data_IF_268297698420
#
_entry.id   IF_268297698420
#
_cell.length_a   1.000
_cell.length_b   1.000
_cell.length_c   1.000
_cell.angle_alpha   90.00
_cell.angle_beta   90.00
_cell.angle_gamma   90.00
#
_symmetry.space_group_name_H-M   'P 1'
#
loop_
_entity.id
_entity.type
_entity.pdbx_description
1 polymer ?
#
# COMPACT_ATOMS: atom_id res chain seq x y z
N UNK A 1 41.12 -3.26 14.73
CA UNK A 1 40.01 -2.70 15.87
C UNK A 1 40.13 -1.63 15.96
N UNK A 2 38.59 -0.84 15.75
CA UNK A 2 38.53 0.50 15.62
C UNK A 2 38.13 0.75 17.14
N UNK A 3 38.89 1.44 17.98
CA UNK A 3 38.19 1.86 19.44
C UNK A 3 37.27 2.73 19.31
N UNK A 4 36.05 2.19 18.72
CA UNK A 4 34.94 3.13 18.97
C UNK A 4 34.52 3.56 20.65
N UNK A 5 35.83 4.08 21.00
CA UNK A 5 35.30 4.51 22.14
C UNK A 5 35.35 6.60 22.23
N UNK A 6 34.22 6.59 22.77
CA UNK A 6 33.89 8.10 23.36
C UNK A 6 33.95 8.44 24.51
N UNK A 7 34.55 9.82 24.82
CA UNK A 7 34.22 10.27 26.27
C UNK A 7 32.78 10.73 26.34
N UNK A 8 32.83 10.69 27.71
CA UNK A 8 31.03 11.13 28.43
C UNK A 8 31.31 12.77 28.84
N UNK A 9 30.21 13.11 28.89
CA UNK A 9 30.60 14.84 29.29
C UNK A 9 31.07 15.11 30.84
N UNK A 10 31.09 13.69 31.82
CA UNK A 10 31.72 13.91 33.08
C UNK A 10 32.90 13.65 32.56
N UNK A 11 33.56 12.95 31.92
CA UNK A 11 35.20 12.97 31.60
C UNK A 11 35.59 14.46 31.26
N UNK A 12 34.96 14.79 30.31
CA UNK A 12 35.15 16.42 29.66
C UNK A 12 34.96 17.35 30.55
N UNK A 13 34.56 17.34 31.46
CA UNK A 13 34.23 18.19 32.93
C UNK A 13 35.45 18.54 33.50
N UNK A 14 35.82 17.20 33.80
CA UNK A 14 37.48 16.86 34.61
C UNK A 14 38.45 17.48 34.18
N UNK A 15 38.43 17.06 32.59
CA UNK A 15 39.49 17.13 31.95
C UNK A 15 39.79 19.09 31.62
N UNK A 16 38.64 19.24 31.59
CA UNK A 16 38.76 21.16 31.30
C UNK A 16 39.14 21.75 32.70
N UNK A 17 38.53 21.21 34.03
CA UNK A 17 38.62 21.59 35.48
C UNK A 17 40.15 21.23 35.58
N UNK A 18 40.37 20.01 34.63
CA UNK A 18 42.26 19.63 35.31
C UNK A 18 43.34 20.69 34.42
N UNK A 19 42.94 21.19 33.33
CA UNK A 19 43.47 21.97 32.24
C UNK A 19 43.58 23.34 32.70
N UNK A 20 42.79 23.91 33.69
CA UNK A 20 43.12 25.02 34.70
C UNK A 20 44.44 24.95 35.80
N UNK A 21 44.78 23.64 36.03
CA UNK A 21 45.65 23.83 36.67
C UNK A 21 47.24 23.83 35.91
N UNK A 22 46.88 23.99 34.94
CA UNK A 22 48.33 24.49 34.03
C UNK A 22 48.79 25.71 34.17
N UNK A 23 47.76 26.39 34.51
CA UNK A 23 48.24 28.24 34.58
C UNK A 23 48.74 28.11 36.08
N UNK A 24 48.71 27.23 37.33
CA UNK A 24 49.61 26.93 38.21
C UNK A 24 50.44 26.32 38.82
N UNK A 25 50.17 24.82 38.01
CA UNK A 25 51.68 23.76 38.09
C UNK A 25 51.39 23.07 36.89
N UNK A 26 52.55 23.46 35.97
CA UNK A 26 51.97 22.90 34.64
C UNK A 26 52.70 20.80 35.14
N UNK A 27 53.67 20.56 35.87
CA UNK A 27 53.65 18.93 35.87
C UNK A 27 53.05 18.55 37.04
N UNK A 28 52.17 19.21 37.43
CA UNK A 28 50.81 18.54 38.09
C UNK A 28 49.68 18.41 37.34
N UNK A 29 49.56 18.96 36.40
CA UNK A 29 48.59 19.42 35.26
C UNK A 29 48.70 18.41 34.41
N UNK A 30 49.97 18.06 33.95
CA UNK A 30 50.26 16.45 33.26
C UNK A 30 50.11 15.25 33.61
N UNK A 31 50.37 15.08 34.96
CA UNK A 31 50.16 14.00 35.99
C UNK A 31 48.87 13.95 36.09
N UNK A 32 47.90 14.70 36.43
CA UNK A 32 46.31 14.63 36.38
C UNK A 32 45.77 14.25 34.54
N UNK A 33 46.65 14.72 33.67
CA UNK A 33 45.89 14.51 32.49
C UNK A 33 46.63 12.70 32.16
N UNK A 34 47.35 12.94 32.50
CA UNK A 34 47.77 10.72 32.48
C UNK A 34 46.83 10.31 33.60
N UNK A 35 46.60 10.62 34.89
CA UNK A 35 45.31 10.18 35.77
C UNK A 35 44.11 9.38 34.77
N UNK A 36 43.96 11.12 33.87
CA UNK A 36 42.42 11.23 33.48
C UNK A 36 42.36 10.08 32.34
N UNK A 37 43.39 10.13 31.28
CA UNK A 37 43.45 8.82 30.47
C UNK A 37 43.58 7.93 30.65
N UNK A 38 44.41 7.54 31.94
CA UNK A 38 44.40 5.82 32.09
C UNK A 38 42.97 5.29 32.79
N UNK A 39 42.51 6.69 33.21
CA UNK A 39 40.58 6.22 34.16
C UNK A 39 39.64 5.96 32.86
N UNK A 40 40.03 6.60 31.55
CA UNK A 40 39.27 6.67 30.52
C UNK A 40 39.24 5.57 29.83
N UNK A 41 40.57 5.16 29.46
CA UNK A 41 40.88 3.48 29.21
C UNK A 41 40.29 2.56 29.83
N UNK A 42 40.78 2.69 31.22
CA UNK A 42 40.35 1.71 32.21
C UNK A 42 38.91 1.49 32.34
N UNK A 43 37.98 2.64 32.30
CA UNK A 43 36.44 2.67 32.33
C UNK A 43 36.02 2.21 30.76
N UNK A 44 36.83 2.19 29.89
CA UNK A 44 36.30 1.66 28.46
C UNK A 44 36.59 0.19 28.17
N UNK A 45 37.80 -0.62 28.83
CA UNK A 45 37.78 -1.54 29.07
C UNK A 45 37.21 -2.49 30.11
N UNK A 46 36.33 -1.58 30.50
CA UNK A 46 35.38 -2.75 31.91
C UNK A 46 34.11 -2.63 31.44
N UNK A 47 34.00 -2.11 29.75
CA UNK A 47 32.57 -2.26 29.16
C UNK A 47 32.30 -3.48 28.88
N UNK A 48 31.35 -4.16 29.15
CA UNK A 48 31.15 -5.68 29.17
C UNK A 48 31.26 -5.55 27.04
N UNK A 49 31.53 -7.20 27.13
CA UNK A 49 31.61 -7.25 25.64
C UNK A 49 30.53 -8.04 24.70
N UNK A 50 30.47 -8.59 23.94
CA UNK A 50 29.44 -8.89 23.23
C UNK A 50 28.40 -9.88 23.38
N UNK A 51 29.42 -10.80 23.95
CA UNK A 51 28.79 -11.85 24.83
C UNK A 51 27.46 -11.71 25.90
N UNK A 52 28.06 -10.19 26.85
CA UNK A 52 27.30 -10.31 27.80
C UNK A 52 26.50 -9.28 28.02
N UNK A 53 26.28 -8.32 26.53
CA UNK A 53 25.48 -7.58 26.29
C UNK A 53 25.36 -8.06 24.80
N UNK A 54 23.81 -8.49 24.70
CA UNK A 54 22.68 -9.22 23.27
C UNK A 54 21.90 -7.99 22.95
N UNK A 55 21.57 -7.60 21.23
CA UNK A 55 20.99 -7.13 21.00
C UNK A 55 19.80 -8.18 20.38
N UNK A 56 18.44 -8.09 20.46
CA UNK A 56 17.56 -8.32 19.14
C UNK A 56 16.75 -7.76 18.96
N UNK A 57 15.93 -7.62 17.79
CA UNK A 57 15.27 -6.81 16.92
C UNK A 57 14.13 -8.03 16.30
N UNK A 58 13.09 -7.47 16.92
CA UNK A 58 11.47 -8.04 16.40
C UNK A 58 10.57 -6.59 15.83
N UNK A 59 10.12 -6.55 14.52
CA UNK A 59 9.79 -6.13 13.78
C UNK A 59 8.62 -6.82 13.20
N UNK A 60 7.63 -5.85 12.42
CA UNK A 60 5.99 -6.63 12.09
C UNK A 60 6.98 -7.06 10.28
N UNK A 61 7.06 -8.08 9.49
CA UNK A 61 7.06 -8.36 8.49
C UNK A 61 6.64 -7.63 7.47
N UNK A 62 5.37 -6.88 7.57
CA UNK A 62 4.26 -6.08 6.80
C UNK A 62 3.76 -4.88 7.70
N UNK A 63 4.41 -3.61 6.70
CA UNK A 63 3.41 -2.48 7.38
C UNK A 63 2.95 -1.86 6.29
N UNK A 64 1.29 -1.19 6.54
CA UNK A 64 0.69 -0.60 5.07
C UNK A 64 0.89 0.84 5.54
N UNK A 65 0.99 1.14 4.39
CA UNK A 65 1.57 2.32 3.84
C UNK A 65 0.68 3.72 4.76
N UNK A 66 1.38 4.59 5.34
CA UNK A 66 0.78 5.83 6.37
C UNK A 66 0.58 4.59 7.59
N UNK A 67 0.95 3.56 8.05
CA UNK A 67 0.57 2.96 9.37
C UNK A 67 1.67 3.20 10.02
N UNK A 68 1.36 3.29 11.54
CA UNK A 68 2.07 3.49 12.60
C UNK A 68 2.20 2.08 12.84
N UNK A 69 3.69 1.72 13.25
CA UNK A 69 4.01 0.21 13.35
C UNK A 69 4.82 -0.02 14.58
N UNK A 70 5.04 -0.58 15.61
CA UNK A 70 5.88 -0.70 16.66
C UNK A 70 7.27 -1.48 16.57
N UNK A 71 8.16 -1.81 16.33
CA UNK A 71 9.32 -1.85 16.35
C UNK A 71 10.16 -2.61 17.66
N UNK A 72 10.40 -3.34 18.38
CA UNK A 72 10.95 -3.24 19.59
C UNK A 72 12.39 -4.11 19.96
N UNK A 73 13.22 -3.45 20.20
CA UNK A 73 14.33 -3.65 20.52
C UNK A 73 14.65 -4.29 21.87
N UNK A 74 14.91 -5.72 22.37
CA UNK A 74 15.07 -6.34 23.04
C UNK A 74 17.08 -6.66 23.35
N UNK A 75 16.95 -5.62 24.34
CA UNK A 75 18.51 -5.12 25.23
C UNK A 75 18.50 -7.14 26.08
N UNK A 76 19.60 -7.57 26.39
CA UNK A 76 19.72 -8.75 27.09
C UNK A 76 20.94 -8.57 27.81
N UNK A 77 21.09 -7.97 29.02
CA UNK A 77 22.29 -7.79 29.75
C UNK A 77 22.60 -8.89 30.65
N UNK A 78 23.56 -9.87 30.35
CA UNK A 78 24.15 -10.80 30.89
C UNK A 78 25.36 -10.45 32.06
N UNK A 79 25.74 -9.22 31.93
CA UNK A 79 27.01 -9.02 32.95
C UNK A 79 26.08 -8.72 34.33
N UNK A 80 26.72 -8.66 35.34
CA UNK A 80 26.34 -8.92 36.67
C UNK A 80 26.28 -7.93 37.36
N UNK A 81 25.88 -6.34 36.64
CA UNK A 81 26.00 -5.39 36.82
C UNK A 81 25.09 -4.61 36.15
N UNK A 82 24.30 -3.30 36.42
CA UNK A 82 23.57 -2.45 35.92
C UNK A 82 24.42 -1.72 34.78
N UNK A 83 24.02 -1.69 33.66
CA UNK A 83 24.66 -0.93 32.15
C UNK A 83 24.10 0.32 31.87
N UNK A 84 24.04 1.63 31.50
CA UNK A 84 23.58 2.76 31.18
C UNK A 84 23.75 2.51 29.44
N UNK A 85 22.40 2.33 28.76
CA UNK A 85 23.21 1.96 26.71
C UNK A 85 22.07 3.10 26.09
N UNK A 86 22.85 3.31 25.48
CA UNK A 86 22.20 4.26 24.02
C UNK A 86 21.59 3.45 23.46
N UNK A 87 20.50 3.40 22.68
CA UNK A 87 20.62 2.19 21.34
C UNK A 87 19.68 3.24 20.17
N UNK A 88 19.75 3.36 19.01
CA UNK A 88 19.71 3.48 17.59
C UNK A 88 19.69 2.82 16.79
N UNK A 89 18.66 2.85 15.78
CA UNK A 89 17.90 1.77 14.67
C UNK A 89 18.80 3.01 13.72
N UNK A 90 18.84 1.75 12.30
CA UNK A 90 19.13 2.82 11.11
C UNK A 90 18.21 2.33 10.50
N UNK A 91 17.02 3.24 10.39
CA UNK A 91 15.63 3.11 9.66
C UNK A 91 16.07 3.38 8.04
N UNK A 92 15.52 2.64 6.89
CA UNK A 92 15.47 3.03 5.43
C UNK A 92 14.85 3.83 4.66
N UNK A 93 15.18 4.61 4.21
CA UNK A 93 14.44 6.20 3.76
C UNK A 93 13.04 6.38 3.02
N UNK A 94 12.17 4.50 2.95
CA UNK A 94 11.42 4.44 3.57
C UNK A 94 10.30 4.24 4.71
N UNK A 95 10.84 4.27 6.06
CA UNK A 95 10.07 4.35 7.45
C UNK A 95 10.87 5.95 7.43
N UNK A 96 9.86 6.16 8.40
CA UNK A 96 10.32 7.68 9.38
C UNK A 96 10.25 7.16 11.01
N UNK A 97 10.58 7.63 11.87
CA UNK A 97 10.65 7.30 12.94
C UNK A 97 9.65 8.21 13.15
N UNK A 98 8.49 7.72 14.90
CA UNK A 98 8.00 8.34 15.42
C UNK A 98 8.43 8.69 16.60
N UNK A 99 8.53 10.15 17.23
CA UNK A 99 9.60 10.20 18.65
C UNK A 99 10.47 10.03 18.63
N UNK A 100 11.41 10.03 19.62
CA UNK A 100 13.10 10.14 20.11
C UNK A 100 13.74 9.21 19.53
N UNK A 101 14.61 9.35 18.41
CA UNK A 101 15.86 9.17 17.64
C UNK A 101 16.75 7.96 18.09
N UNK A 102 17.15 8.35 19.53
CA UNK A 102 17.80 7.36 20.89
C UNK A 102 16.95 6.86 21.98
N UNK A 103 17.00 6.05 22.35
CA UNK A 103 16.39 5.51 23.43
C UNK A 103 17.60 5.49 24.61
N UNK A 104 17.39 6.29 25.55
CA UNK A 104 18.85 6.16 26.85
C UNK A 104 18.22 5.16 27.93
N UNK A 105 18.50 4.55 28.17
CA UNK A 105 17.95 3.45 29.20
C UNK A 105 19.30 2.58 30.26
N UNK A 106 18.61 2.33 31.04
CA UNK A 106 19.69 1.19 32.28
C UNK A 106 19.25 -0.08 32.28
N UNK A 107 19.80 -0.77 31.75
CA UNK A 107 19.79 -2.04 31.73
C UNK A 107 20.41 -2.60 33.47
N UNK A 108 19.22 -3.44 34.04
CA UNK A 108 19.61 -4.33 35.16
C UNK A 108 20.24 -5.42 35.19
N UNK A 109 20.81 -5.64 35.97
CA UNK A 109 21.83 -7.27 36.16
C UNK A 109 21.13 -8.15 35.55
N UNK A 110 21.72 -8.80 34.94
CA UNK A 110 21.36 -10.24 34.35
C UNK A 110 19.78 -10.25 33.74
N UNK A 111 19.46 -9.31 33.39
CA UNK A 111 18.07 -8.51 32.94
C UNK A 111 17.86 -8.32 31.49
N UNK A 112 16.54 -8.75 30.67
CA UNK A 112 16.23 -8.67 29.58
C UNK A 112 15.13 -7.17 29.81
N UNK A 113 15.37 -6.14 28.97
CA UNK A 113 14.55 -4.73 28.48
C UNK A 113 14.07 -5.05 27.12
N UNK A 114 12.90 -4.10 27.16
CA UNK A 114 12.01 -4.04 25.76
C UNK A 114 12.11 -2.89 25.59
N UNK A 115 12.88 -1.85 24.51
CA UNK A 115 12.99 -0.58 24.45
C UNK A 115 12.22 -0.54 22.69
N UNK A 116 10.85 -0.17 22.94
CA UNK A 116 10.14 0.46 21.85
C UNK A 116 9.98 1.32 20.89
N UNK A 117 10.11 1.18 19.71
CA UNK A 117 9.65 2.44 19.18
C UNK A 117 8.87 2.58 17.98
N UNK A 118 8.39 3.34 17.83
CA UNK A 118 7.36 3.45 16.52
C UNK A 118 8.24 4.07 15.42
N UNK A 119 7.74 3.51 13.98
CA UNK A 119 7.57 3.91 12.91
C UNK A 119 6.31 4.11 12.01
N UNK A 120 6.50 5.06 10.95
CA UNK A 120 5.40 5.11 9.82
C UNK A 120 5.86 4.84 8.57
N UNK A 121 5.01 4.09 7.75
CA UNK A 121 5.92 4.02 6.35
C UNK A 121 5.39 4.39 5.39
N UNK A 122 6.54 5.71 5.18
CA UNK A 122 6.09 7.03 3.96
C UNK A 122 6.09 6.52 2.70
N UNK A 123 6.42 5.36 1.83
CA UNK A 123 7.00 5.08 0.64
C UNK A 123 6.61 3.77 0.94
N UNK A 124 5.65 3.19 -0.36
CA UNK A 124 6.12 1.28 -0.82
C UNK A 124 7.21 1.16 -1.44
N UNK A 125 7.54 -0.42 -1.02
CA UNK A 125 8.47 -1.48 -1.32
C UNK A 125 8.88 -1.84 -0.06
N UNK A 126 9.68 -3.18 -0.72
CA UNK A 126 10.39 -3.66 -0.20
C UNK A 126 11.73 -3.14 0.59
N UNK A 127 11.65 -3.16 1.88
CA UNK A 127 13.05 -2.21 3.14
C UNK A 127 13.67 -3.31 3.87
N UNK A 128 14.99 -3.09 3.97
CA UNK A 128 15.88 -3.82 5.04
C UNK A 128 16.03 -2.73 6.50
N UNK A 129 15.38 -3.29 7.22
CA UNK A 129 16.12 -2.62 8.37
C UNK A 129 17.60 -2.78 8.89
N UNK A 130 18.16 -1.13 9.01
CA UNK A 130 19.49 -1.52 8.69
C UNK A 130 19.99 -2.31 10.35
N UNK A 131 21.39 -1.21 10.35
CA UNK A 131 22.06 -1.61 11.66
C UNK A 131 21.30 -1.39 13.16
N UNK A 132 21.51 -1.90 14.27
CA UNK A 132 21.46 -1.40 15.23
C UNK A 132 22.92 -0.91 16.03
N UNK A 133 22.69 0.35 16.15
CA UNK A 133 24.06 1.15 16.89
C UNK A 133 23.71 1.09 18.47
N UNK A 134 24.93 0.88 19.10
CA UNK A 134 24.90 0.94 20.67
C UNK A 134 26.13 1.70 21.20
N UNK A 135 25.54 2.49 21.73
CA UNK A 135 26.76 3.10 22.94
C UNK A 135 26.36 2.64 24.54
N UNK A 136 27.54 1.89 24.88
CA UNK A 136 27.37 1.39 26.26
C UNK A 136 28.34 2.14 27.68
N UNK A 137 27.65 2.62 28.73
CA UNK A 137 28.69 3.21 29.66
C UNK A 137 29.56 2.51 30.29
N UNK A 138 30.43 3.17 30.97
CA UNK A 138 31.87 2.34 31.53
C UNK A 138 31.42 2.02 32.83
N UNK A 139 31.97 1.60 33.91
CA UNK A 139 31.30 1.47 35.34
C UNK A 139 31.31 3.15 35.68
N UNK A 140 32.70 3.69 35.46
CA UNK A 140 33.01 5.34 36.09
C UNK A 140 31.59 6.30 35.56
N UNK A 141 31.61 5.67 34.36
CA UNK A 141 30.88 6.82 33.29
C UNK A 141 31.68 7.79 32.71
N UNK A 142 32.93 7.80 32.39
CA UNK A 142 34.36 8.34 32.10
C UNK A 142 33.94 7.99 30.42
N UNK A 143 33.90 6.87 29.76
CA UNK A 143 33.65 6.40 28.51
C UNK A 143 32.41 5.68 28.09
N UNK A 144 32.14 5.80 26.70
CA UNK A 144 31.14 5.39 26.04
C UNK A 144 31.68 4.21 25.02
N UNK A 145 31.88 3.31 25.18
CA UNK A 145 31.68 1.91 23.41
C UNK A 145 30.86 1.96 22.83
N UNK A 146 30.96 2.52 21.77
CA UNK A 146 29.81 2.23 20.61
C UNK A 146 30.09 1.33 19.76
N UNK A 147 29.05 0.40 19.47
CA UNK A 147 28.62 -1.17 18.67
C UNK A 147 28.20 -1.09 17.55
N UNK A 148 28.17 -1.90 16.88
CA UNK A 148 27.74 -2.20 15.54
C UNK A 148 27.02 -3.40 16.00
N UNK A 149 25.44 -3.90 15.40
CA UNK A 149 25.10 -4.69 15.66
C UNK A 149 24.65 -4.94 14.31
N UNK A 150 25.07 -5.84 13.16
CA UNK A 150 25.03 -6.08 11.59
C UNK A 150 23.47 -6.79 11.56
N UNK A 151 22.43 -5.95 11.30
CA UNK A 151 21.51 -6.78 10.89
C UNK A 151 20.58 -6.55 10.19
N UNK A 152 19.95 -7.40 9.42
CA UNK A 152 19.34 -7.01 8.07
C UNK A 152 18.25 -7.84 8.39
N UNK A 153 16.90 -7.47 8.93
CA UNK A 153 15.71 -7.74 9.12
C UNK A 153 14.72 -7.04 7.60
N UNK A 154 14.29 -7.75 6.91
CA UNK A 154 13.37 -7.71 5.74
C UNK A 154 12.13 -7.43 6.47
N UNK A 155 11.32 -6.20 5.79
CA UNK A 155 10.30 -5.58 6.25
C UNK A 155 9.64 -5.12 4.58
N UNK A 156 8.32 -5.55 4.32
CA UNK A 156 7.13 -4.93 3.30
C UNK A 156 6.88 -4.01 3.49
N UNK A 157 6.53 -2.84 2.81
CA UNK A 157 5.67 -1.84 3.05
C UNK A 157 4.63 -2.45 1.81
N UNK A 158 3.38 -2.73 1.94
CA UNK A 158 1.94 -2.77 1.60
C UNK A 158 1.08 -1.70 0.98
N UNK A 159 0.43 -1.40 -0.05
CA UNK A 159 -0.42 -0.55 0.25
C UNK A 159 -1.42 -0.53 1.09
N UNK A 160 -2.32 0.39 1.79
CA UNK A 160 -2.76 0.67 3.16
C UNK A 160 -4.13 0.29 2.41
N UNK A 161 -4.53 -0.49 3.55
CA UNK A 161 -6.21 -1.08 3.59
C UNK A 161 -6.82 -0.83 4.76
N UNK A 162 -6.33 0.04 5.80
CA UNK A 162 -6.74 0.45 7.17
C UNK A 162 -8.16 0.71 7.03
N UNK A 163 -8.38 1.51 5.71
CA UNK A 163 -9.88 2.53 5.63
C UNK A 163 -10.56 1.98 4.86
N UNK A 164 -10.45 0.05 4.50
CA UNK A 164 -10.97 -1.07 3.93
C UNK A 164 -11.89 -1.52 5.32
N UNK A 165 -12.16 -1.68 6.46
CA UNK A 165 -12.73 -2.48 7.46
C UNK A 165 -14.17 -1.50 7.36
N UNK A 166 -14.45 -0.56 7.25
CA UNK A 166 -16.15 0.20 6.51
C UNK A 166 -16.49 -0.42 5.19
N UNK A 167 -15.93 -0.97 4.53
CA UNK A 167 -16.42 -1.16 3.02
C UNK A 167 -16.48 -2.50 3.41
N UNK A 168 -15.52 -3.27 4.01
CA UNK A 168 -15.99 -4.79 3.78
C UNK A 168 -16.98 -5.00 4.70
N UNK A 169 -17.27 -4.41 5.87
CA UNK A 169 -18.62 -4.34 6.63
C UNK A 169 -19.97 -4.33 5.60
N UNK A 170 -19.75 -3.36 4.89
CA UNK A 170 -20.96 -2.89 4.05
C UNK A 170 -21.26 -4.01 2.71
N UNK A 171 -19.75 -4.40 2.23
CA UNK A 171 -20.23 -5.13 1.54
C UNK A 171 -20.41 -7.01 2.24
N UNK A 172 -20.28 -7.11 3.40
CA UNK A 172 -21.05 -8.05 4.29
C UNK A 172 -22.27 -7.88 4.41
N UNK A 173 -22.78 -6.63 4.90
CA UNK A 173 -24.06 -6.12 5.11
C UNK A 173 -25.27 -6.18 4.02
N UNK A 174 -24.54 -5.94 2.90
CA UNK A 174 -25.29 -5.81 1.03
C UNK A 174 -25.63 -7.27 0.78
N UNK A 175 -24.59 -8.36 1.66
CA UNK A 175 -24.85 -9.81 1.28
C UNK A 175 -25.47 -10.04 2.16
N UNK A 176 -25.65 -9.92 2.95
CA UNK A 176 -26.79 -10.65 3.93
C UNK A 176 -28.29 -9.94 3.91
N UNK A 177 -28.36 -8.55 3.11
CA UNK A 177 -29.73 -8.06 2.94
C UNK A 177 -29.77 -8.73 1.33
N UNK A 178 -28.33 -8.90 0.81
CA UNK A 178 -29.31 -9.91 -0.79
C UNK A 178 -29.45 -11.12 -0.36
N UNK A 179 -29.06 -11.99 1.11
CA UNK A 179 -29.46 -13.12 1.36
C UNK A 179 -31.27 -12.78 2.25
N UNK A 180 -31.24 -12.10 2.78
CA UNK A 180 -32.90 -11.66 3.34
C UNK A 180 -33.91 -11.58 1.79
N UNK A 181 -33.44 -10.80 1.06
CA UNK A 181 -34.06 -10.59 -0.34
C UNK A 181 -34.29 -11.64 -0.94
N UNK A 182 -34.27 -12.83 -0.41
CA UNK A 182 -34.32 -14.36 -0.64
C UNK A 182 -35.77 -14.70 -1.15
N UNK A 183 -36.53 -14.15 -1.37
CA UNK A 183 -38.01 -14.23 -1.67
C UNK A 183 -38.35 -14.15 -3.07
N UNK A 184 -37.66 -12.44 -3.70
CA UNK A 184 -37.92 -11.95 -5.07
C UNK A 184 -37.28 -12.76 -5.90
N UNK A 185 -37.70 -13.73 -6.30
CA UNK A 185 -37.34 -15.13 -7.27
C UNK A 185 -36.97 -14.10 -8.66
N UNK A 186 -36.35 -13.30 -8.79
CA UNK A 186 -36.14 -12.55 -10.26
C UNK A 186 -35.97 -14.49 -11.43
N UNK A 187 -36.83 -13.71 -12.16
CA UNK A 187 -37.07 -14.79 -13.31
C UNK A 187 -36.09 -14.79 -14.36
N UNK A 188 -35.08 -14.99 -15.06
CA UNK A 188 -34.01 -14.54 -16.19
C UNK A 188 -33.66 -15.66 -16.54
N UNK A 189 -33.04 -15.25 -18.21
CA UNK A 189 -32.71 -16.33 -19.17
C UNK A 189 -31.16 -16.01 -18.98
N UNK A 190 -30.54 -16.99 -17.93
CA UNK A 190 -29.21 -17.47 -17.39
C UNK A 190 -28.78 -18.62 -17.96
N UNK A 191 -27.71 -18.95 -17.93
CA UNK A 191 -26.69 -20.03 -18.84
C UNK A 191 -26.12 -21.11 -18.24
N UNK A 192 -27.14 -21.68 -16.71
CA UNK A 192 -26.89 -23.09 -16.01
C UNK A 192 -28.01 -23.12 -15.83
N UNK A 193 -28.29 -24.67 -16.25
CA UNK A 193 -29.45 -25.23 -16.08
C UNK A 193 -29.46 -25.80 -14.40
N UNK A 194 -30.74 -25.53 -13.80
CA UNK A 194 -31.15 -25.33 -12.57
C UNK A 194 -31.51 -26.74 -11.95
N UNK A 195 -32.90 -26.63 -12.86
CA UNK A 195 -34.03 -28.10 -12.83
C UNK A 195 -35.20 -27.78 -13.90
N UNK A 196 -35.88 -28.87 -13.54
CA UNK A 196 -36.98 -29.08 -14.54
C UNK A 196 -38.20 -29.14 -14.03
N UNK A 197 -39.52 -28.14 -14.38
CA UNK A 197 -40.26 -27.88 -14.10
C UNK A 197 -41.44 -28.00 -14.91
N UNK A 198 -42.70 -28.43 -14.60
CA UNK A 198 -43.51 -27.94 -15.22
C UNK A 198 -44.00 -26.77 -15.93
N UNK A 199 -44.55 -26.71 -16.97
CA UNK A 199 -44.86 -25.32 -17.58
C UNK A 199 -46.39 -25.10 -17.22
N UNK A 200 -46.30 -24.02 -16.72
CA UNK A 200 -47.74 -23.05 -16.71
C UNK A 200 -47.89 -21.99 -17.18
N UNK A 201 -48.92 -21.84 -17.97
CA UNK A 201 -49.29 -20.54 -18.77
C UNK A 201 -48.82 -19.40 -18.86
N UNK A 202 -48.41 -18.86 -18.79
CA UNK A 202 -47.14 -17.27 -19.32
C UNK A 202 -45.82 -17.50 -19.58
N UNK A 203 -45.63 -19.17 -19.34
CA UNK A 203 -43.96 -19.41 -19.11
C UNK A 203 -43.44 -19.48 -20.60
N UNK A 204 -42.68 -18.43 -21.01
CA UNK A 204 -42.26 -18.51 -22.38
C UNK A 204 -41.16 -19.96 -22.98
N UNK A 205 -42.53 -20.40 -24.56
CA UNK A 205 -42.19 -21.63 -24.87
C UNK A 205 -40.79 -21.54 -25.48
N UNK A 206 -39.89 -20.90 -25.49
CA UNK A 206 -38.84 -21.13 -26.39
C UNK A 206 -37.44 -22.30 -25.09
N UNK A 207 -38.15 -22.22 -23.63
CA UNK A 207 -37.40 -22.89 -22.67
C UNK A 207 -37.94 -24.31 -22.20
N UNK A 208 -39.26 -24.52 -23.11
CA UNK A 208 -39.13 -25.94 -23.21
C UNK A 208 -38.35 -26.74 -23.86
N UNK A 209 -37.93 -27.60 -23.10
CA UNK A 209 -37.34 -29.08 -22.80
C UNK A 209 -38.58 -30.20 -23.69
N UNK A 210 -38.62 -30.40 -25.03
CA UNK A 210 -38.95 -31.19 -25.55
C UNK A 210 -38.92 -32.70 -25.32
N UNK A 211 -37.22 -33.38 -24.74
CA UNK A 211 -37.16 -34.44 -24.80
C UNK A 211 -37.74 -34.74 -23.77
N UNK A 212 -37.46 -33.58 -22.37
CA UNK A 212 -38.24 -34.09 -21.04
C UNK A 212 -39.50 -34.21 -21.09
N UNK A 213 -40.30 -33.54 -21.79
CA UNK A 213 -41.57 -32.93 -22.14
C UNK A 213 -42.27 -34.69 -23.26
N UNK A 214 -42.01 -35.10 -23.82
CA UNK A 214 -42.27 -36.50 -24.49
C UNK A 214 -41.99 -37.66 -23.43
N UNK A 215 -40.85 -37.56 -22.14
CA UNK A 215 -40.75 -38.72 -21.73
C UNK A 215 -41.72 -38.81 -20.63
N UNK A 216 -42.09 -37.29 -20.02
CA UNK A 216 -43.25 -37.14 -18.78
C UNK A 216 -44.41 -37.54 -19.22
N UNK A 217 -45.08 -37.14 -20.19
CA UNK A 217 -46.08 -36.98 -20.81
C UNK A 217 -47.42 -35.58 -20.29
N UNK A 218 -46.25 -34.77 -19.85
CA UNK A 218 -46.10 -32.99 -19.56
C UNK A 218 -45.24 -32.28 -20.27
N UNK A 219 -45.88 -30.97 -20.54
CA UNK A 219 -44.69 -30.01 -20.84
C UNK A 219 -43.90 -29.66 -20.03
N UNK A 220 -42.68 -29.48 -20.19
CA UNK A 220 -41.22 -29.52 -19.20
C UNK A 220 -40.50 -28.34 -19.61
N UNK A 221 -40.00 -27.47 -18.97
CA UNK A 221 -39.14 -26.31 -19.14
C UNK A 221 -38.30 -26.62 -18.21
N UNK A 222 -37.47 -26.07 -18.73
CA UNK A 222 -35.99 -25.73 -18.10
C UNK A 222 -35.78 -24.59 -17.63
N UNK A 223 -35.92 -24.78 -16.12
CA UNK A 223 -35.15 -23.22 -14.96
C UNK A 223 -33.83 -23.05 -15.12
N UNK A 224 -33.31 -21.83 -15.40
CA UNK A 224 -32.04 -21.89 -15.34
C UNK A 224 -31.84 -20.77 -14.72
N UNK A 225 -30.38 -21.09 -13.92
CA UNK A 225 -30.09 -19.73 -12.81
C UNK A 225 -29.68 -19.25 -12.80
N UNK A 226 -29.81 -17.55 -12.94
CA UNK A 226 -29.15 -16.24 -13.37
C UNK A 226 -27.32 -16.92 -12.46
N UNK A 227 -26.80 -16.10 -13.65
CA UNK A 227 -25.12 -16.65 -13.01
C UNK A 227 -25.02 -15.30 -12.59
N UNK A 228 -24.77 -15.56 -10.89
CA UNK A 228 -24.73 -14.29 -10.43
C UNK A 228 -23.33 -13.82 -10.29
N UNK A 229 -22.21 -14.76 -10.60
CA UNK A 229 -20.97 -14.48 -10.21
C UNK A 229 -20.25 -13.89 -11.52
N UNK A 230 -19.59 -13.03 -10.94
CA UNK A 230 -19.41 -11.81 -11.98
C UNK A 230 -17.85 -12.00 -11.94
N UNK A 231 -17.03 -12.10 -13.35
CA UNK A 231 -15.15 -11.79 -13.27
C UNK A 231 -15.03 -9.84 -13.17
N UNK A 232 -14.12 -9.85 -12.13
CA UNK A 232 -14.07 -8.78 -12.27
C UNK A 232 -12.07 -8.63 -12.38
N UNK A 233 -12.02 -7.27 -13.14
CA UNK A 233 -10.60 -7.37 -13.71
C UNK A 233 -9.76 -6.08 -13.51
N UNK A 234 -9.15 -6.10 -12.41
CA UNK A 234 -8.01 -4.46 -12.15
C UNK A 234 -7.33 -4.28 -12.91
N UNK A 235 -7.27 -3.65 -13.84
CA UNK A 235 -6.59 -2.88 -14.62
C UNK A 235 -5.92 -1.80 -14.18
N UNK A 236 -4.22 -1.47 -13.88
CA UNK A 236 -3.19 -1.08 -13.32
C UNK A 236 -2.74 -0.38 -13.97
N UNK A 237 -2.87 0.69 -14.67
CA UNK A 237 -1.76 1.97 -15.13
C UNK A 237 -0.85 2.06 -14.75
N UNK A 238 0.77 1.89 -15.27
CA UNK A 238 1.90 2.21 -14.14
C UNK A 238 2.85 2.96 -14.79
N UNK A 239 2.44 3.56 -15.71
CA UNK A 239 2.95 4.95 -16.74
C UNK A 239 2.96 6.12 -15.53
N UNK A 240 3.84 6.76 -16.59
CA UNK A 240 4.07 8.60 -16.48
C UNK A 240 2.80 9.64 -15.56
N UNK A 241 1.27 9.28 -16.02
CA UNK A 241 0.57 9.98 -14.76
C UNK A 241 0.50 9.49 -13.75
N UNK A 242 0.48 8.23 -13.28
CA UNK A 242 0.71 7.66 -11.97
C UNK A 242 1.69 7.98 -11.38
N UNK A 243 3.07 8.59 -11.83
CA UNK A 243 3.82 8.90 -10.65
C UNK A 243 4.24 10.20 -10.07
N UNK A 244 3.14 11.02 -10.38
CA UNK A 244 2.58 12.39 -10.11
C UNK A 244 1.95 11.94 -8.54
N UNK A 245 2.93 13.08 -7.49
CA UNK A 245 2.06 12.86 -6.45
C UNK A 245 1.31 13.78 -6.27
N UNK A 246 0.25 13.51 -4.68
CA UNK A 246 -0.55 13.93 -4.38
C UNK A 246 -0.48 13.82 -2.88
N UNK A 247 0.18 14.94 -2.02
CA UNK A 247 0.64 15.19 -0.88
C UNK A 247 1.92 14.55 -1.02
N UNK A 248 1.79 13.85 0.17
CA UNK A 248 3.01 12.68 0.18
C UNK A 248 3.35 11.36 -0.21
N UNK A 249 2.52 11.18 -1.49
CA UNK A 249 2.21 9.75 -1.93
C UNK A 249 2.19 9.99 -3.41
N UNK A 250 2.13 8.92 -4.07
CA UNK A 250 2.08 8.48 -5.54
C UNK A 250 0.33 8.43 -5.77
N UNK A 251 -0.06 8.90 -7.13
CA UNK A 251 -1.54 8.70 -7.30
C UNK A 251 -1.68 7.21 -7.55
N UNK A 252 -0.56 6.40 -7.74
CA UNK A 252 -0.26 4.98 -8.19
C UNK A 252 -0.92 4.50 -6.62
N UNK A 253 -0.30 4.64 -5.57
CA UNK A 253 -0.83 4.10 -4.27
C UNK A 253 -2.42 4.08 -4.05
N UNK A 254 -2.74 5.63 -4.33
CA UNK A 254 -4.28 6.10 -4.14
C UNK A 254 -5.08 4.39 -4.93
N UNK A 255 -4.46 4.18 -6.32
CA UNK A 255 -5.33 3.03 -7.36
C UNK A 255 -5.17 1.90 -6.40
N UNK A 256 -3.84 1.78 -6.16
CA UNK A 256 -3.59 0.54 -5.85
C UNK A 256 -4.45 -0.01 -4.28
N UNK A 257 -4.62 1.00 -3.40
CA UNK A 257 -5.27 0.66 -2.24
C UNK A 257 -6.55 0.28 -2.78
N UNK A 258 -7.58 1.39 -3.52
CA UNK A 258 -8.77 1.13 -4.21
C UNK A 258 -8.63 -0.22 -4.88
N UNK A 259 -8.06 -0.21 -5.64
CA UNK A 259 -8.08 -1.57 -6.50
C UNK A 259 -7.99 -3.05 -5.42
N UNK A 260 -7.25 -3.28 -4.42
CA UNK A 260 -7.27 -4.14 -3.36
C UNK A 260 -8.41 -4.05 -2.82
N UNK A 261 -8.93 -2.97 -1.79
CA UNK A 261 -10.59 -3.26 -1.29
C UNK A 261 -11.48 -3.58 -2.10
N UNK A 262 -11.17 -3.03 -3.51
CA UNK A 262 -12.41 -3.60 -4.34
C UNK A 262 -12.63 -4.81 -4.36
N UNK A 263 -11.07 -5.45 -4.81
CA UNK A 263 -11.16 -6.93 -5.05
C UNK A 263 -11.81 -7.92 -3.70
N UNK A 264 -11.34 -7.37 -2.42
CA UNK A 264 -11.70 -7.95 -0.80
C UNK A 264 -13.61 -7.72 -1.03
N UNK A 265 -13.80 -6.62 -1.36
CA UNK A 265 -15.58 -6.40 -1.02
C UNK A 265 -16.04 -7.56 -2.76
N UNK A 266 -15.37 -7.57 -3.83
CA UNK A 266 -15.57 -8.66 -4.62
C UNK A 266 -16.09 -10.25 -4.49
N UNK A 267 -14.62 -10.57 -3.74
CA UNK A 267 -14.50 -11.50 -2.82
C UNK A 267 -15.29 -12.15 -2.14
N UNK A 268 -15.74 -10.70 -0.93
CA UNK A 268 -16.92 -11.21 -0.23
C UNK A 268 -17.91 -11.20 -1.03
N UNK A 269 -18.42 -11.00 -1.98
CA UNK A 269 -19.38 -11.71 -2.59
C UNK A 269 -19.20 -12.45 -3.93
N UNK A 270 -18.12 -13.41 -3.47
CA UNK A 270 -18.24 -14.45 -4.62
C UNK A 270 -17.41 -14.58 -5.57
N UNK A 271 -16.83 -13.18 -6.05
CA UNK A 271 -16.99 -12.88 -7.24
C UNK A 271 -15.08 -13.15 -8.00
N UNK A 272 -14.68 -13.51 -9.12
CA UNK A 272 -13.63 -14.31 -9.69
C UNK A 272 -12.60 -12.75 -9.68
N UNK A 273 -11.57 -12.38 -8.91
CA UNK A 273 -10.78 -10.81 -9.55
C UNK A 273 -9.53 -11.41 -10.11
N UNK A 274 -9.27 -11.05 -11.25
CA UNK A 274 -7.86 -10.91 -11.54
C UNK A 274 -7.51 -9.73 -11.46
N UNK A 275 -6.43 -9.44 -11.92
CA UNK A 275 -5.35 -8.50 -12.27
C UNK A 275 -4.25 -8.07 -13.72
N UNK A 276 -4.20 -6.62 -14.14
CA UNK A 276 -3.60 -6.61 -15.53
C UNK A 276 -2.36 -5.48 -14.84
N UNK A 277 -1.31 -5.13 -14.71
CA UNK A 277 -0.29 -4.18 -14.44
C UNK A 277 0.17 -3.56 -15.73
N UNK A 278 0.30 -2.85 -16.40
CA UNK A 278 1.06 -2.36 -17.61
C UNK A 278 1.48 -0.69 -17.04
N UNK A 279 2.14 -0.40 -18.10
CA UNK A 279 2.42 0.70 -18.45
C UNK A 279 2.92 0.69 -19.66
N UNK A 280 4.34 1.03 -20.63
CA UNK A 280 4.37 1.01 -22.17
C UNK A 280 4.43 -0.87 -22.77
N UNK A 281 4.37 -1.32 -21.23
CA UNK A 281 4.41 -3.24 -22.00
C UNK A 281 3.15 -3.48 -20.52
N UNK A 282 3.11 -5.08 -20.77
CA UNK A 282 2.50 -5.70 -19.53
C UNK A 282 3.08 -6.27 -18.96
N UNK A 283 3.36 -5.63 -17.70
CA UNK A 283 4.19 -6.04 -16.30
C UNK A 283 3.55 -7.39 -15.75
N UNK A 284 2.56 -7.61 -15.34
CA UNK A 284 1.97 -8.44 -14.53
C UNK A 284 0.51 -8.78 -14.84
N UNK A 285 0.03 -10.32 -15.09
CA UNK A 285 -1.35 -10.94 -15.36
C UNK A 285 -1.66 -12.10 -14.44
N UNK A 286 -2.40 -11.92 -14.16
CA UNK A 286 -3.31 -12.67 -12.69
C UNK A 286 -5.00 -13.05 -13.74
N UNK A 287 -5.13 -14.33 -13.95
CA UNK A 287 -6.65 -14.73 -13.87
C UNK A 287 -7.52 -14.74 -13.38
N UNK A 288 -8.63 -14.12 -13.45
CA UNK A 288 -9.47 -14.11 -12.75
C UNK A 288 -9.69 -15.40 -11.91
N UNK A 289 -10.05 -15.16 -10.17
CA UNK A 289 -9.61 -16.26 -9.74
C UNK A 289 -10.70 -16.17 -8.71
N UNK A 290 -11.15 -17.13 -7.63
CA UNK A 290 -11.35 -17.08 -6.22
C UNK A 290 -10.44 -16.83 -5.40
N UNK A 291 -10.40 -16.51 -4.20
CA UNK A 291 -9.57 -16.35 -3.34
C UNK A 291 -8.05 -16.21 -3.60
N UNK A 292 -8.18 -14.67 -4.87
CA UNK A 292 -6.65 -14.34 -4.92
C UNK A 292 -6.37 -12.93 -4.71
N UNK A 293 -7.00 -12.96 -3.29
CA UNK A 293 -6.47 -12.23 -2.40
C UNK A 293 -5.17 -11.72 -2.35
N UNK A 294 -4.38 -12.70 -1.90
CA UNK A 294 -3.21 -12.92 -1.37
C UNK A 294 -1.98 -12.88 -2.27
N UNK A 295 -2.34 -13.55 -3.78
CA UNK A 295 -1.47 -13.22 -4.97
C UNK A 295 -1.47 -11.77 -5.84
N UNK A 296 -2.99 -10.83 -5.23
CA UNK A 296 -3.27 -9.81 -5.95
C UNK A 296 -2.59 -9.15 -4.89
N UNK A 297 -2.53 -8.92 -3.77
CA UNK A 297 -1.61 -8.27 -3.14
C UNK A 297 -0.24 -8.30 -2.75
N UNK A 298 0.42 -9.28 -3.20
CA UNK A 298 1.85 -9.78 -3.23
C UNK A 298 2.01 -8.69 -4.59
N UNK A 299 1.33 -9.51 -5.98
CA UNK A 299 1.89 -8.54 -7.00
C UNK A 299 1.70 -6.87 -7.21
N UNK A 300 0.45 -6.62 -6.38
CA UNK A 300 0.27 -5.07 -6.34
C UNK A 300 1.40 -4.36 -5.20
N UNK A 301 1.92 -5.10 -4.57
CA UNK A 301 2.85 -5.18 -3.08
C UNK A 301 4.12 -4.62 -4.10
N UNK A 302 4.34 -4.98 -4.99
CA UNK A 302 5.73 -4.84 -5.94
C UNK A 302 5.46 -3.56 -7.39
N UNK A 303 4.37 -3.01 -7.38
CA UNK A 303 4.38 -2.14 -7.89
C UNK A 303 4.18 -1.09 -8.76
N UNK A 304 5.49 -0.53 -8.93
CA UNK A 304 6.54 1.25 -9.06
C UNK A 304 5.44 1.77 -10.62
N UNK A 305 5.19 3.01 -10.49
CA UNK A 305 4.82 3.88 -11.67
C UNK A 305 6.58 4.23 -12.16
N UNK A 306 6.47 4.16 -13.32
CA UNK A 306 7.55 4.32 -14.25
C UNK A 306 7.11 5.73 -14.95
N UNK A 307 8.13 6.68 -15.36
CA UNK A 307 8.43 7.56 -16.29
C UNK A 307 8.21 7.37 -17.76
N UNK A 308 7.19 6.39 -18.28
CA UNK A 308 7.15 5.76 -19.79
C UNK A 308 5.89 6.37 -20.14
N UNK A 309 5.28 6.64 -21.21
CA UNK A 309 4.00 6.76 -21.74
C UNK A 309 3.39 5.09 -22.13
N UNK A 310 2.12 4.95 -21.14
CA UNK A 310 1.20 4.02 -21.02
C UNK A 310 0.80 3.29 -22.56
N UNK A 311 0.71 2.20 -22.73
CA UNK A 311 0.95 1.45 -24.27
C UNK A 311 -0.66 0.78 -24.06
N UNK A 312 -1.88 1.33 -24.17
CA UNK A 312 -2.73 0.90 -23.71
C UNK A 312 -3.59 0.09 -24.69
N UNK A 313 -3.41 0.56 -26.50
CA UNK A 313 -3.73 -0.64 -27.22
C UNK A 313 -2.81 -1.95 -27.18
N UNK A 314 -1.51 -2.05 -26.83
CA UNK A 314 -1.30 -3.47 -25.93
C UNK A 314 -1.48 -4.09 -25.21
N UNK A 315 -1.74 -3.51 -24.20
CA UNK A 315 -2.39 -3.59 -23.04
C UNK A 315 -3.77 -4.41 -22.93
N UNK A 316 -4.90 -3.93 -23.79
CA UNK A 316 -6.01 -4.25 -23.86
C UNK A 316 -6.27 -5.41 -25.07
N UNK A 317 -5.51 -5.47 -25.91
CA UNK A 317 -5.34 -6.30 -26.62
C UNK A 317 -4.77 -7.78 -26.39
N UNK A 318 -3.26 -7.51 -25.14
CA UNK A 318 -3.44 -8.85 -24.86
C UNK A 318 -4.70 -9.43 -23.80
N UNK A 319 -5.10 -8.48 -23.30
CA UNK A 319 -6.19 -8.72 -21.97
C UNK A 319 -7.61 -9.22 -22.76
N UNK A 320 -7.51 -8.67 -23.82
CA UNK A 320 -8.84 -9.72 -25.16
C UNK A 320 -8.51 -10.67 -25.09
N UNK A 321 -7.25 -11.29 -25.59
CA UNK A 321 -6.73 -12.80 -25.38
C UNK A 321 -7.22 -13.61 -24.25
N UNK A 322 -6.52 -12.91 -23.00
CA UNK A 322 -6.73 -14.05 -21.65
C UNK A 322 -8.36 -14.15 -21.08
N UNK A 323 -8.73 -12.62 -21.36
CA UNK A 323 -10.19 -12.84 -20.64
C UNK A 323 -11.33 -12.94 -21.62
N UNK A 324 -11.91 -14.23 -21.74
CA UNK A 324 -12.70 -14.24 -22.52
C UNK A 324 -14.59 -14.09 -22.38
N UNK A 325 -14.48 -13.97 -21.28
CA UNK A 325 -15.89 -14.51 -20.31
C UNK A 325 -16.36 -12.99 -19.88
N UNK A 326 -17.16 -12.11 -20.48
CA UNK A 326 -17.65 -11.08 -19.80
C UNK A 326 -17.42 -11.05 -18.40
N UNK A 327 -16.87 -9.53 -18.67
CA UNK A 327 -16.03 -9.24 -16.93
C UNK A 327 -16.34 -7.53 -16.98
N UNK A 328 -16.43 -7.11 -15.49
CA UNK A 328 -16.22 -5.82 -15.03
C UNK A 328 -14.82 -5.10 -14.51
N UNK A 329 -14.22 -4.76 -16.49
CA UNK A 329 -12.78 -4.36 -16.28
C UNK A 329 -12.89 -2.62 -15.70
N UNK A 330 -11.62 -2.85 -14.41
CA UNK A 330 -12.00 -1.68 -13.85
C UNK A 330 -10.41 -1.06 -13.89
N UNK A 331 -10.31 -0.13 -14.51
CA UNK A 331 -8.68 0.94 -15.11
C UNK A 331 -9.04 2.06 -14.42
N UNK A 332 -8.10 1.77 -13.57
CA UNK A 332 -7.05 2.68 -12.82
C UNK A 332 -6.11 3.25 -13.95
N UNK A 333 -6.28 5.21 -13.76
CA UNK A 333 -5.48 5.38 -14.66
C UNK A 333 -6.20 7.01 -14.39
N UNK A 334 -4.96 7.97 -14.81
CA UNK A 334 -5.14 9.40 -15.22
C UNK A 334 -5.56 9.50 -16.65
N UNK A 335 -6.20 10.72 -16.65
CA UNK A 335 -6.46 11.14 -17.66
C UNK A 335 -6.18 12.51 -18.14
N UNK A 336 -5.77 13.29 -18.18
CA UNK A 336 -4.76 14.44 -18.89
C UNK A 336 -4.42 14.99 -19.89
N UNK A 337 -3.93 14.35 -21.00
CA UNK A 337 -3.96 14.99 -22.45
C UNK A 337 -4.96 14.50 -23.63
N UNK A 338 -5.38 14.96 -24.15
CA UNK A 338 -6.36 14.72 -25.42
C UNK A 338 -6.23 13.79 -26.46
N UNK A 339 -4.44 13.47 -26.63
CA UNK A 339 -4.42 12.96 -27.57
C UNK A 339 -4.26 11.30 -26.57
N UNK A 340 -3.19 11.15 -25.58
CA UNK A 340 -3.51 9.84 -24.93
C UNK A 340 -4.84 9.60 -24.48
N UNK A 341 -5.73 10.21 -24.09
CA UNK A 341 -7.23 10.03 -23.97
C UNK A 341 -7.38 9.22 -25.32
N UNK A 342 -7.84 9.67 -26.33
CA UNK A 342 -7.90 9.33 -27.35
C UNK A 342 -7.93 7.77 -27.64
N UNK A 343 -6.65 7.42 -27.44
CA UNK A 343 -6.38 5.79 -27.75
C UNK A 343 -7.51 4.79 -26.64
N UNK A 344 -6.66 5.91 -25.39
CA UNK A 344 -8.00 4.87 -24.08
C UNK A 344 -9.47 5.32 -24.66
N UNK A 345 -10.31 5.93 -24.68
CA UNK A 345 -11.33 6.15 -25.48
C UNK A 345 -11.43 5.34 -26.59
N UNK A 346 -10.54 4.79 -27.39
CA UNK A 346 -10.98 3.83 -28.60
C UNK A 346 -11.19 2.42 -27.80
N UNK A 347 -9.78 2.13 -27.44
CA UNK A 347 -9.68 1.31 -26.71
C UNK A 347 -10.86 0.39 -25.52
N UNK A 348 -11.35 1.54 -24.89
CA UNK A 348 -12.40 0.99 -23.90
C UNK A 348 -13.53 1.03 -24.53
N UNK A 349 -13.80 1.42 -25.56
CA UNK A 349 -15.07 1.59 -26.54
C UNK A 349 -15.01 0.06 -27.27
N UNK A 350 -13.96 -0.56 -27.72
CA UNK A 350 -13.89 -1.53 -28.42
C UNK A 350 -14.15 -2.95 -27.16
N UNK A 351 -13.58 -2.63 -25.66
CA UNK A 351 -13.50 -3.75 -24.86
C UNK A 351 -15.25 -3.49 -24.06
N UNK A 352 -15.76 -2.26 -24.44
CA UNK A 352 -17.56 -2.15 -24.15
C UNK A 352 -18.20 -3.49 -24.48
N UNK A 353 -17.89 -3.71 -25.66
CA UNK A 353 -18.87 -4.58 -26.80
C UNK A 353 -18.76 -5.91 -26.37
N UNK A 354 -17.77 -5.65 -25.23
CA UNK A 354 -17.77 -7.80 -24.78
C UNK A 354 -17.26 -8.02 -22.76
N UNK A 355 -17.42 -6.60 -22.61
CA UNK A 355 -16.85 -6.31 -21.06
C UNK A 355 -17.61 -5.26 -20.88
N UNK A 356 -17.88 -4.80 -19.40
CA UNK A 356 -18.21 -3.83 -18.83
C UNK A 356 -16.83 -2.50 -18.63
N UNK A 357 -16.31 -2.07 -18.62
CA UNK A 357 -15.48 -1.08 -18.60
C UNK A 357 -15.83 -0.04 -17.38
N UNK A 358 -15.05 0.05 -16.60
CA UNK A 358 -15.03 1.39 -15.28
C UNK A 358 -14.20 1.63 -15.21
N UNK A 359 -13.65 3.32 -15.87
CA UNK A 359 -12.62 4.05 -15.66
C UNK A 359 -12.86 4.41 -14.37
N UNK A 360 -11.59 4.23 -13.30
CA UNK A 360 -11.51 5.23 -12.16
C UNK A 360 -10.26 6.07 -12.64
N UNK A 361 -10.83 7.44 -12.57
CA UNK A 361 -9.97 8.15 -12.66
C UNK A 361 -9.57 9.29 -11.59
N UNK A 362 -8.14 9.38 -10.98
CA UNK A 362 -8.11 9.96 -10.05
C UNK A 362 -7.44 11.32 -10.15
N UNK A 363 -8.01 12.58 -9.61
CA UNK A 363 -8.01 13.85 -9.85
C UNK A 363 -6.58 14.37 -9.23
N UNK A 364 -5.78 15.64 -9.10
CA UNK A 364 -4.82 16.26 -8.76
C UNK A 364 -5.51 17.08 -8.30
N UNK A 365 -5.64 17.51 -7.24
CA UNK A 365 -6.41 18.81 -6.26
C UNK A 365 -4.93 19.94 -6.42
N UNK A 366 -3.53 19.76 -7.09
CA UNK A 366 -2.99 20.73 -6.77
C UNK A 366 -3.19 21.38 -8.71
N UNK A 367 -3.71 20.66 -9.71
CA UNK A 367 -4.11 21.24 -10.94
C UNK A 367 -5.86 22.15 -10.89
N UNK A 368 -6.12 21.66 -9.47
CA UNK A 368 -7.23 22.27 -9.29
C UNK A 368 -7.27 23.72 -8.38
N UNK A 369 -5.90 23.86 -7.57
CA UNK A 369 -5.42 24.92 -6.68
C UNK A 369 -5.16 25.50 -7.86
N UNK A 370 -4.19 25.54 -8.46
CA UNK A 370 -3.25 26.19 -9.92
C UNK A 370 -4.48 26.82 -10.60
N UNK A 371 -5.40 26.29 -11.03
CA UNK A 371 -6.64 27.11 -11.97
C UNK A 371 -7.56 27.71 -10.98
N UNK A 372 -7.48 27.63 -9.75
CA UNK A 372 -8.52 28.31 -8.93
C UNK A 372 -7.15 29.57 -8.27
N UNK A 373 -6.27 29.69 -7.89
CA UNK A 373 -5.24 30.17 -7.69
C UNK A 373 -5.64 31.71 -8.58
N UNK A 374 -5.21 32.48 -7.28
CA UNK A 374 -5.28 33.80 -7.95
C UNK A 374 -3.68 34.48 -9.08
N UNK A 375 -4.03 34.79 -9.85
CA UNK A 375 -2.60 35.35 -10.96
C UNK A 375 -2.00 36.91 -10.46
N UNK A 376 -1.18 37.09 -9.79
CA UNK A 376 -0.54 38.07 -9.10
C UNK A 376 0.68 38.31 -10.11
N UNK A 377 1.42 37.44 -10.80
CA UNK A 377 2.42 37.89 -11.77
C UNK A 377 2.41 37.45 -13.17
N UNK A 378 3.34 37.24 -13.96
CA UNK A 378 2.89 36.36 -15.26
C UNK A 378 3.01 35.04 -15.56
N UNK A 379 3.57 34.03 -14.40
CA UNK A 379 4.29 32.89 -14.10
C UNK A 379 2.94 32.27 -14.17
N UNK A 380 1.96 33.01 -13.26
CA UNK A 380 0.82 32.68 -12.55
C UNK A 380 -0.20 32.48 -13.32
N UNK A 381 -0.40 33.56 -14.28
CA UNK A 381 -1.15 33.45 -15.44
C UNK A 381 -0.64 32.46 -16.70
N UNK A 382 0.01 32.37 -16.65
CA UNK A 382 0.62 31.05 -17.74
C UNK A 382 0.21 29.82 -16.88
N UNK A 383 0.63 29.92 -15.53
CA UNK A 383 0.19 28.25 -14.77
C UNK A 383 -1.33 27.73 -14.58
N UNK A 384 -2.12 29.20 -14.46
CA UNK A 384 -3.50 29.27 -14.63
C UNK A 384 -3.68 28.71 -15.74
N UNK A 385 -3.81 29.49 -16.93
CA UNK A 385 -4.01 28.97 -17.85
C UNK A 385 -3.74 27.23 -18.33
N UNK A 386 -2.83 26.93 -17.91
CA UNK A 386 -2.37 25.72 -18.46
C UNK A 386 -3.06 24.88 -17.49
N UNK A 387 -3.57 24.83 -15.68
CA UNK A 387 -4.11 24.53 -15.36
C UNK A 387 -5.97 24.33 -15.40
N UNK A 388 -6.60 25.12 -16.17
CA UNK A 388 -7.65 25.45 -16.70
C UNK A 388 -7.78 24.48 -18.16
N UNK A 389 -6.89 24.77 -18.99
CA UNK A 389 -6.74 23.88 -20.43
C UNK A 389 -6.59 22.25 -20.11
N UNK A 390 -5.87 21.88 -18.71
CA UNK A 390 -5.94 20.35 -18.71
C UNK A 390 -6.83 19.79 -17.93
N UNK A 391 -8.01 20.81 -17.34
CA UNK A 391 -9.18 20.44 -16.21
C UNK A 391 -10.18 20.13 -17.69
N UNK A 392 -9.91 21.26 -18.71
CA UNK A 392 -11.61 21.07 -19.59
C UNK A 392 -10.63 20.13 -20.66
N UNK A 393 -9.42 19.44 -20.71
CA UNK A 393 -9.32 18.39 -21.49
C UNK A 393 -9.70 17.25 -21.07
N UNK A 394 -8.98 16.95 -19.84
CA UNK A 394 -9.91 16.04 -19.25
C UNK A 394 -11.47 16.05 -18.96
N UNK A 395 -12.04 16.79 -18.87
CA UNK A 395 -13.63 17.05 -18.62
C UNK A 395 -14.27 16.38 -20.05
N UNK A 396 -14.11 16.94 -21.03
CA UNK A 396 -13.76 16.29 -22.68
C UNK A 396 -13.90 14.84 -22.74
N UNK A 397 -12.32 14.52 -22.02
CA UNK A 397 -12.61 13.05 -22.15
C UNK A 397 -13.35 12.40 -21.64
N UNK A 398 -13.02 12.00 -20.08
CA UNK A 398 -14.40 11.49 -19.12
C UNK A 398 -16.00 11.52 -19.92
N UNK A 399 -16.49 12.59 -20.42
CA UNK A 399 -17.57 12.81 -21.40
C UNK A 399 -17.69 12.01 -22.25
N UNK A 400 -16.09 11.56 -23.36
CA UNK A 400 -16.45 11.28 -24.57
C UNK A 400 -16.49 9.50 -23.95
N UNK A 401 -15.59 9.16 -22.93
CA UNK A 401 -15.99 7.51 -22.34
C UNK A 401 -17.18 7.08 -22.02
N UNK A 402 -17.96 8.25 -21.15
CA UNK A 402 -18.91 8.14 -20.49
C UNK A 402 -20.33 7.93 -22.01
N UNK A 403 -20.23 9.05 -23.62
CA UNK A 403 -20.71 8.23 -24.57
C UNK A 403 -20.78 7.18 -25.00
N UNK A 404 -19.54 6.51 -24.73
CA UNK A 404 -19.03 5.33 -25.40
C UNK A 404 -19.61 4.19 -24.54
N UNK A 405 -20.48 4.77 -23.56
CA UNK A 405 -20.88 3.17 -22.50
C UNK A 405 -19.82 2.74 -21.56
N UNK A 406 -19.18 3.72 -21.48
CA UNK A 406 -17.90 3.16 -20.88
C UNK A 406 -18.21 3.60 -19.11
N UNK A 407 -18.81 3.37 -17.83
CA UNK A 407 -18.54 3.66 -16.92
C UNK A 407 -17.83 4.72 -16.03
N UNK A 408 -17.54 5.87 -15.23
CA UNK A 408 -17.05 6.66 -15.18
C UNK A 408 -16.69 7.16 -13.44
N UNK A 409 -15.97 6.51 -12.98
CA UNK A 409 -15.52 7.30 -11.60
C UNK A 409 -14.25 8.05 -11.48
N UNK A 410 -15.18 9.72 -11.25
CA UNK A 410 -13.64 10.48 -11.69
C UNK A 410 -14.08 11.14 -9.77
N UNK A 411 -12.65 11.05 -8.99
CA UNK A 411 -12.26 11.04 -8.09
C UNK A 411 -11.86 11.42 -7.44
N UNK A 412 -11.36 12.03 -5.81
CA UNK A 412 -10.25 12.85 -5.52
C UNK A 412 -9.52 11.24 -5.08
N UNK A 413 -8.63 11.55 -4.40
CA UNK A 413 -7.43 10.55 -3.81
C UNK A 413 -8.09 10.00 -2.55
N UNK A 414 -8.34 11.02 -2.02
CA UNK A 414 -8.89 10.31 -0.59
C UNK A 414 -10.43 9.66 -0.27
N UNK A 415 -11.07 10.09 -1.54
CA UNK A 415 -12.67 9.24 -2.15
C UNK A 415 -12.18 8.24 -2.98
N UNK A 416 -11.02 7.82 -3.81
CA UNK A 416 -11.24 6.43 -4.61
C UNK A 416 -11.86 5.47 -4.15
N UNK A 417 -11.86 5.17 -3.21
CA UNK A 417 -11.79 3.85 -2.22
C UNK A 417 -13.50 3.76 -2.43
N UNK A 418 -14.41 4.66 -1.60
CA UNK A 418 -15.68 4.80 -1.48
C UNK A 418 -16.63 4.51 -3.01
N UNK A 419 -15.99 5.45 -4.27
CA UNK A 419 -16.30 5.63 -5.28
C UNK A 419 -15.97 4.08 -5.97
N UNK A 420 -15.23 3.85 -6.28
CA UNK A 420 -14.83 2.64 -6.94
C UNK A 420 -15.80 1.28 -6.54
N UNK A 421 -16.02 1.27 -5.27
CA UNK A 421 -16.74 -0.05 -4.26
C UNK A 421 -18.06 0.32 -4.96
N UNK A 422 -18.70 1.60 -4.64
CA UNK A 422 -20.10 2.26 -4.99
C UNK A 422 -20.45 1.43 -6.23
N UNK A 423 -19.45 2.25 -7.25
CA UNK A 423 -19.50 1.92 -8.51
C UNK A 423 -19.81 0.09 -8.77
N UNK A 424 -18.96 -0.56 -8.20
CA UNK A 424 -19.09 -1.88 -8.39
C UNK A 424 -20.56 -2.55 -7.84
N UNK A 425 -20.72 -2.00 -6.57
CA UNK A 425 -21.62 -2.65 -5.72
C UNK A 425 -22.88 -1.93 -6.64
N UNK A 426 -23.13 -0.98 -7.54
CA UNK A 426 -24.01 -0.36 -8.26
C UNK A 426 -24.43 -1.30 -9.64
N UNK A 427 -23.10 -1.59 -10.30
CA UNK A 427 -23.21 -2.61 -11.72
C UNK A 427 -23.98 -3.77 -10.84
N UNK A 428 -23.67 -4.40 -9.74
CA UNK A 428 -24.01 -5.67 -9.26
C UNK A 428 -25.67 -5.59 -8.75
N UNK A 429 -26.10 -4.32 -8.24
CA UNK A 429 -27.89 -4.89 -8.23
C UNK A 429 -28.16 -4.32 -9.24
N UNK A 430 -27.61 -3.68 -10.65
CA UNK A 430 -28.80 -3.50 -11.86
C UNK A 430 -28.47 -4.82 -12.67
N UNK A 431 -27.67 -5.93 -12.20
CA UNK A 431 -27.15 -7.07 -13.06
C UNK A 431 -26.75 -6.94 -14.36
N UNK A 432 -25.60 -5.81 -14.34
CA UNK A 432 -25.63 -4.72 -15.96
C UNK A 432 -24.22 -6.17 -16.00
N UNK A 433 -24.31 -7.29 -15.53
CA UNK A 433 -22.91 -7.90 -15.92
C UNK A 433 -23.03 -9.32 -16.04
#
# INVERSE_FOLDING_TARGET
>A
MQLNVLPTGRWLTLAAAASLVFLVNAPLALLLDAILVLALAADALAVPGEDKLRVSRRSPPRIALGADAEVALLLDNRAARRVRVQVTDDLPAILSRVGADVADTWLGDRREERVAYTVRADRRGDALLGDVHLRVAGPAGFAWRQRRVHRADPLRVVPGVNEGKRYRLLGLRNRLRDAGFRSMRQRGEGGQFESLREYVRGDDPRSLDWKASARRGALIMRQYQVERRQNVVLCIDAGRLMTQKVGERERLDYALTAALLLADVAGVHDDAVGLLVFSDRVHAFIPPARNSMTRLSEALGQVHASMVEPNYPAAFTYLSKQVRKRSLLVLFTDILDPLSSAAVVSQLGRAAEKHLPLVVAIRNPDVEAAAAAPADDEAGVYRRAAAEELLQARAAALASMQRSGVLVADTRPGDAVPAVINRYLDVKRRGSL
#
